data_IF_562834524811
#
_entry.id   IF_562834524811
#
_cell.length_a   1.000
_cell.length_b   1.000
_cell.length_c   1.000
_cell.angle_alpha   90.00
_cell.angle_beta   90.00
_cell.angle_gamma   90.00
#
_symmetry.space_group_name_H-M   'P 1'
#
loop_
_entity.id
_entity.type
_entity.pdbx_description
1 polymer ?
#
# COMPACT_ATOMS: atom_id res chain seq x y z
N UNK A 1 23.65 35.92 14.85
CA UNK A 1 22.26 35.47 15.37
C UNK A 1 21.49 35.75 14.10
N UNK A 2 21.33 34.62 13.08
CA UNK A 2 21.20 33.01 13.34
C UNK A 2 21.66 32.47 11.57
N UNK A 3 22.65 32.17 11.76
CA UNK A 3 23.14 31.47 10.90
C UNK A 3 23.06 29.76 11.02
N UNK A 4 22.66 29.31 12.02
CA UNK A 4 23.11 28.03 12.68
C UNK A 4 21.49 27.17 12.04
N UNK A 5 20.56 28.11 11.64
CA UNK A 5 19.14 26.86 11.53
C UNK A 5 19.04 26.59 9.73
N UNK A 6 19.77 27.28 8.80
CA UNK A 6 19.91 26.92 7.15
C UNK A 6 20.67 26.22 7.30
N UNK A 7 21.51 25.46 7.51
CA UNK A 7 22.35 24.39 7.44
C UNK A 7 22.04 23.09 7.95
N UNK A 8 21.45 23.09 9.22
CA UNK A 8 20.83 21.49 9.76
C UNK A 8 19.46 21.59 9.08
N UNK A 9 18.62 22.78 8.29
CA UNK A 9 17.64 22.02 7.90
C UNK A 9 17.77 21.73 6.16
N UNK A 10 18.97 22.76 5.66
CA UNK A 10 19.34 21.28 4.31
C UNK A 10 19.82 20.40 4.22
N UNK A 11 20.46 19.95 5.60
CA UNK A 11 21.23 18.32 6.03
C UNK A 11 20.31 17.65 6.02
N UNK A 12 19.00 17.57 7.44
CA UNK A 12 18.26 16.98 7.39
C UNK A 12 16.91 16.89 6.02
N UNK A 13 16.79 17.78 5.18
CA UNK A 13 16.21 17.60 3.98
C UNK A 13 16.64 16.79 2.61
N UNK A 14 18.26 16.34 2.97
CA UNK A 14 18.94 15.72 2.23
C UNK A 14 18.77 14.24 2.42
N UNK A 15 19.29 14.13 4.11
CA UNK A 15 18.90 12.77 4.80
C UNK A 15 17.34 11.98 4.46
N UNK A 16 16.39 13.29 4.81
CA UNK A 16 15.06 12.21 4.34
C UNK A 16 14.70 11.92 3.18
N UNK A 17 15.19 13.45 1.91
CA UNK A 17 15.37 12.36 0.47
C UNK A 17 16.11 11.15 0.13
N UNK A 18 17.32 10.74 0.55
CA UNK A 18 18.61 9.90 0.37
C UNK A 18 17.57 8.84 1.44
N UNK A 19 16.87 8.81 2.45
CA UNK A 19 16.25 7.55 2.72
C UNK A 19 14.78 6.92 2.27
N UNK A 20 14.00 8.05 1.92
CA UNK A 20 12.65 8.18 1.51
C UNK A 20 13.00 7.36 -0.47
N UNK A 21 14.08 7.67 -0.85
CA UNK A 21 14.59 7.45 -2.32
C UNK A 21 15.64 6.15 -2.15
N UNK A 22 16.01 5.33 -1.23
CA UNK A 22 16.64 4.66 -0.95
C UNK A 22 16.01 2.97 0.22
N UNK A 23 14.77 3.24 -0.05
CA UNK A 23 14.13 2.52 0.97
C UNK A 23 13.67 1.02 -0.02
N UNK A 24 14.55 -0.01 0.94
CA UNK A 24 14.62 -1.91 0.29
C UNK A 24 12.64 -1.32 -0.01
N UNK A 25 12.33 -1.94 -0.61
CA UNK A 25 11.30 -2.08 -1.23
C UNK A 25 10.27 -3.33 -0.96
N UNK A 26 10.31 -4.35 -0.09
CA UNK A 26 9.64 -5.41 0.65
C UNK A 26 9.90 -5.77 1.67
N UNK A 27 9.92 -6.99 2.17
CA UNK A 27 10.60 -7.53 3.60
C UNK A 27 11.99 -7.22 4.57
N UNK A 28 12.91 -6.76 3.42
CA UNK A 28 14.00 -5.35 4.44
C UNK A 28 13.86 -4.22 4.20
N UNK A 29 12.71 -3.95 3.90
CA UNK A 29 12.23 -2.58 4.57
C UNK A 29 12.14 -2.52 6.01
N UNK A 30 13.02 -1.40 6.46
CA UNK A 30 12.53 -1.57 7.92
C UNK A 30 11.90 -1.32 8.86
N UNK A 31 11.00 -0.36 8.09
CA UNK A 31 9.80 0.00 8.85
C UNK A 31 8.40 -1.61 8.61
N UNK A 32 8.75 -2.55 7.89
CA UNK A 32 8.25 -3.33 7.90
C UNK A 32 8.29 -4.10 9.08
N UNK A 33 10.08 -4.39 8.97
CA UNK A 33 10.63 -5.09 9.72
C UNK A 33 9.94 -4.50 11.22
N UNK A 34 10.28 -3.61 11.29
CA UNK A 34 9.92 -3.04 12.93
C UNK A 34 8.63 -3.25 13.17
N UNK A 35 7.91 -3.04 12.53
CA UNK A 35 6.14 -3.22 12.70
C UNK A 35 5.63 -4.48 12.97
N UNK A 36 6.36 -5.36 12.17
CA UNK A 36 6.04 -7.11 12.87
C UNK A 36 6.89 -7.29 13.69
N UNK A 37 8.07 -7.28 14.16
CA UNK A 37 8.49 -7.12 15.47
C UNK A 37 7.79 -6.37 16.71
N UNK A 38 7.02 -5.76 16.56
CA UNK A 38 6.14 -5.25 17.20
C UNK A 38 4.87 -6.01 17.63
N UNK A 39 4.59 -7.02 16.81
CA UNK A 39 3.56 -7.62 17.08
C UNK A 39 2.16 -7.14 15.91
N UNK A 40 2.46 -6.25 15.14
CA UNK A 40 1.32 -6.03 14.34
C UNK A 40 1.49 -6.55 13.24
N UNK A 41 0.03 -6.67 12.56
CA UNK A 41 -0.25 -6.75 11.27
C UNK A 41 0.07 -6.22 9.76
N UNK A 42 0.19 -6.77 8.96
CA UNK A 42 0.36 -6.13 7.53
C UNK A 42 -0.28 -7.11 6.85
N UNK A 43 -1.31 -6.28 5.86
CA UNK A 43 -1.93 -6.34 5.08
C UNK A 43 -1.85 -5.48 3.44
N UNK A 44 -1.57 -7.06 2.33
CA UNK A 44 -1.20 -6.58 0.82
C UNK A 44 -2.01 -6.00 0.20
N UNK A 45 -1.99 -4.56 -0.61
CA UNK A 45 -3.08 -4.21 -1.28
C UNK A 45 -2.56 -3.99 -2.90
N UNK A 46 -3.44 -3.89 -3.99
CA UNK A 46 -2.78 -3.93 -5.19
C UNK A 46 -4.16 -2.89 -6.08
N UNK A 47 -4.89 -2.39 -5.58
CA UNK A 47 -5.38 -0.88 -6.33
C UNK A 47 -5.70 0.31 -5.42
N UNK A 48 -5.61 1.50 -5.85
CA UNK A 48 -5.97 2.86 -5.53
C UNK A 48 -7.34 2.93 -4.51
N UNK A 49 -7.88 1.85 -4.94
CA UNK A 49 -9.62 2.13 -4.73
C UNK A 49 -9.27 1.28 -3.26
N UNK A 50 -8.82 0.26 -2.83
CA UNK A 50 -8.64 -0.13 -1.20
C UNK A 50 -8.71 0.90 -0.20
N UNK A 51 -9.68 1.06 0.54
CA UNK A 51 -9.26 1.98 1.27
C UNK A 51 -8.42 1.84 2.60
N UNK A 52 -7.14 3.03 2.59
CA UNK A 52 -6.13 2.28 3.24
C UNK A 52 -6.30 3.24 4.49
N UNK A 53 -7.42 3.70 4.77
CA UNK A 53 -7.46 4.85 5.95
C UNK A 53 -8.79 3.18 6.74
N UNK A 54 -9.50 2.63 6.56
CA UNK A 54 -9.70 1.49 6.94
C UNK A 54 -8.67 0.47 7.79
N UNK A 55 -8.36 0.12 6.65
CA UNK A 55 -6.67 -0.83 6.91
C UNK A 55 -6.02 -0.22 7.96
N UNK A 56 -5.55 1.11 8.10
CA UNK A 56 -5.03 1.82 8.78
C UNK A 56 -5.44 2.56 10.45
N UNK A 57 -7.17 2.13 10.02
CA UNK A 57 -7.46 3.10 11.64
C UNK A 57 -7.43 1.42 12.83
N UNK A 58 -7.02 2.26 13.92
CA UNK A 58 -6.99 1.52 15.06
C UNK A 58 -5.75 1.62 16.16
N UNK A 59 -5.62 1.75 17.10
CA UNK A 59 -4.80 1.51 18.29
C UNK A 59 -2.93 1.22 18.03
N UNK A 60 -2.41 1.35 18.84
CA UNK A 60 -0.95 1.03 18.53
C UNK A 60 -0.64 -0.89 18.83
N UNK A 61 -1.88 -1.81 19.22
CA UNK A 61 -1.98 -2.95 19.31
C UNK A 61 -3.08 -3.66 18.21
N UNK A 62 -3.76 -2.97 17.63
CA UNK A 62 -4.86 -2.96 16.53
C UNK A 62 -4.50 -2.08 15.16
N UNK A 63 -3.51 -2.01 14.84
CA UNK A 63 -3.64 -1.05 13.90
C UNK A 63 -2.22 -2.15 12.70
N UNK A 64 -3.04 -1.91 11.75
CA UNK A 64 -2.46 -2.75 10.54
C UNK A 64 -1.97 -1.88 9.48
N UNK A 65 -0.11 -2.30 8.94
CA UNK A 65 0.53 -1.68 7.87
C UNK A 65 -0.24 -2.10 6.50
N UNK A 66 -1.17 -1.01 5.46
CA UNK A 66 -1.34 -1.06 4.41
C UNK A 66 -0.09 -1.20 3.50
N UNK A 67 0.18 -2.20 2.93
CA UNK A 67 1.58 -2.59 1.83
C UNK A 67 1.10 -2.67 0.60
N UNK A 68 1.29 -1.11 -0.44
CA UNK A 68 1.44 -1.53 -1.93
C UNK A 68 2.03 -2.83 -2.65
N UNK A 69 1.39 -3.78 -2.66
CA UNK A 69 1.77 -4.70 -3.59
C UNK A 69 2.38 -4.46 -5.02
N UNK A 70 3.47 -4.90 -5.18
CA UNK A 70 4.08 -4.77 -6.46
C UNK A 70 5.29 -5.53 -7.50
N UNK A 71 4.95 -4.87 -8.86
CA UNK A 71 5.84 -6.06 -9.37
C UNK A 71 7.41 -5.44 -9.63
N UNK A 72 8.04 -4.75 -8.90
CA UNK A 72 9.23 -3.86 -8.56
C UNK A 72 10.30 -4.97 -8.21
N UNK A 73 11.54 -5.18 -8.45
CA UNK A 73 11.92 -6.08 -8.40
C UNK A 73 11.85 -8.08 -8.77
N UNK A 74 10.71 -7.89 -9.64
CA UNK A 74 10.53 -8.97 -10.58
C UNK A 74 11.05 -9.22 -11.94
N UNK A 75 12.53 -10.14 -11.55
CA UNK A 75 13.78 -10.33 -12.60
C UNK A 75 13.10 -11.08 -13.90
N UNK A 76 11.71 -12.26 -13.67
CA UNK A 76 11.33 -13.12 -14.38
C UNK A 76 10.28 -13.55 -13.96
N UNK A 77 9.26 -14.25 -15.31
CA UNK A 77 7.85 -14.27 -14.43
C UNK A 77 7.40 -16.26 -15.26
N UNK A 78 8.75 -16.88 -15.13
CA UNK A 78 8.95 -18.67 -15.58
C UNK A 78 8.00 -19.34 -14.56
N UNK A 79 7.91 -19.17 -13.58
CA UNK A 79 7.34 -20.04 -12.28
C UNK A 79 5.88 -19.68 -12.69
N UNK A 80 5.35 -18.14 -12.73
CA UNK A 80 4.09 -17.24 -12.81
C UNK A 80 3.75 -17.92 -14.29
N UNK A 81 4.51 -17.93 -15.59
CA UNK A 81 4.01 -18.76 -16.71
C UNK A 81 3.11 -20.01 -16.71
N UNK A 82 3.51 -20.64 -15.46
CA UNK A 82 2.82 -22.32 -15.22
C UNK A 82 0.92 -21.92 -15.20
N UNK A 83 1.08 -20.61 -14.02
CA UNK A 83 -0.22 -20.78 -14.09
C UNK A 83 -1.46 -19.48 -14.89
N UNK A 84 -0.37 -18.81 -15.42
CA UNK A 84 -1.02 -17.58 -16.03
C UNK A 84 -0.78 -17.77 -17.47
N UNK A 85 -1.54 -17.23 -18.25
CA UNK A 85 -1.49 -17.60 -20.21
C UNK A 85 -0.19 -16.46 -19.88
N UNK A 86 0.09 -16.30 -21.18
CA UNK A 86 1.27 -15.70 -21.56
C UNK A 86 1.00 -14.19 -21.76
N UNK A 87 -0.59 -13.76 -22.23
CA UNK A 87 -1.42 -12.83 -22.57
C UNK A 87 -1.73 -11.85 -21.09
N UNK A 88 -1.73 -12.43 -20.19
CA UNK A 88 -1.90 -11.79 -18.87
C UNK A 88 -1.01 -10.60 -18.59
N UNK A 89 -1.31 -9.52 -18.10
CA UNK A 89 -0.81 -8.51 -17.88
C UNK A 89 0.87 -8.72 -17.08
N UNK A 90 1.58 -8.40 -17.45
CA UNK A 90 2.80 -8.50 -16.91
C UNK A 90 2.87 -8.24 -15.01
N UNK A 91 2.08 -7.57 -15.08
CA UNK A 91 2.09 -6.84 -13.36
C UNK A 91 1.54 -7.97 -12.48
N UNK A 92 0.50 -8.61 -13.08
CA UNK A 92 -0.19 -9.93 -12.46
C UNK A 92 0.53 -10.85 -12.32
N UNK A 93 1.26 -11.42 -13.68
CA UNK A 93 2.38 -12.07 -13.66
C UNK A 93 3.85 -12.15 -12.95
N UNK A 94 3.75 -10.74 -12.26
CA UNK A 94 4.98 -10.56 -11.28
C UNK A 94 4.63 -10.51 -9.90
N UNK A 95 3.19 -10.39 -9.83
CA UNK A 95 2.71 -10.63 -8.31
C UNK A 95 2.59 -12.21 -8.08
N UNK A 96 2.13 -12.59 -9.18
CA UNK A 96 1.94 -14.27 -9.09
C UNK A 96 3.38 -14.88 -8.91
N UNK A 97 4.29 -14.47 -9.48
CA UNK A 97 5.74 -14.70 -9.29
C UNK A 97 6.50 -14.71 -8.20
N UNK A 98 6.58 -13.39 -7.23
CA UNK A 98 6.78 -12.73 -6.19
C UNK A 98 6.29 -13.29 -5.10
N UNK A 99 4.65 -14.01 -5.32
CA UNK A 99 4.27 -14.71 -4.07
C UNK A 99 4.74 -16.19 -4.33
N UNK A 100 4.83 -16.77 -5.25
CA UNK A 100 5.50 -18.03 -5.52
C UNK A 100 6.77 -18.24 -4.64
N UNK A 101 8.39 -17.05 -4.87
CA UNK A 101 9.10 -17.25 -4.38
C UNK A 101 8.82 -16.28 -3.17
N UNK A 102 7.81 -16.31 -2.51
CA UNK A 102 7.77 -16.08 -1.02
C UNK A 102 8.28 -14.16 -0.61
N UNK A 103 8.59 -13.39 -1.48
CA UNK A 103 8.55 -12.08 -1.45
C UNK A 103 7.44 -11.48 -0.64
N UNK A 104 6.41 -12.15 -0.73
CA UNK A 104 5.26 -11.42 -0.05
C UNK A 104 5.01 -12.52 1.55
N UNK A 105 5.84 -13.12 1.90
CA UNK A 105 5.60 -14.20 3.09
C UNK A 105 5.65 -13.64 4.32
N UNK A 106 5.98 -11.86 4.80
CA UNK A 106 5.67 -11.13 5.88
C UNK A 106 4.43 -10.78 5.72
N UNK A 107 3.93 -10.40 4.80
CA UNK A 107 1.84 -10.21 4.76
C UNK A 107 1.33 -11.11 5.87
N UNK A 108 0.32 -10.40 6.37
CA UNK A 108 -0.83 -11.65 6.99
C UNK A 108 -2.17 -11.38 6.47
N UNK A 109 -1.97 -10.55 5.25
CA UNK A 109 -3.42 -10.75 4.75
C UNK A 109 -2.99 -10.03 3.01
N UNK A 110 -4.52 -10.16 2.25
CA UNK A 110 -3.94 -9.51 0.84
C UNK A 110 -5.76 -9.13 0.77
N UNK A 111 -5.48 -7.49 0.53
CA UNK A 111 -6.61 -6.90 -0.25
C UNK A 111 -6.50 -6.75 -1.83
N UNK A 112 -7.42 -7.39 -2.67
CA UNK A 112 -7.23 -7.54 -4.19
C UNK A 112 -8.57 -6.48 -4.20
N UNK A 113 -8.63 -6.01 -5.72
CA UNK A 113 -9.76 -5.23 -6.27
C UNK A 113 -10.39 -5.81 -7.79
N UNK A 114 -11.87 -5.91 -7.99
CA UNK A 114 -12.06 -6.39 -9.10
C UNK A 114 -12.02 -5.23 -10.26
N UNK A 115 -11.14 -4.41 -9.75
CA UNK A 115 -11.24 -3.20 -10.83
C UNK A 115 -10.98 -3.62 -12.48
N UNK A 116 -9.95 -4.78 -12.88
CA UNK A 116 -10.02 -5.56 -14.23
C UNK A 116 -9.78 -7.11 -14.19
N UNK A 117 -9.96 -7.55 -15.14
CA UNK A 117 -10.78 -8.90 -15.45
C UNK A 117 -9.26 -9.96 -14.95
N UNK A 118 -8.13 -9.07 -15.16
CA UNK A 118 -6.54 -10.25 -15.22
C UNK A 118 -6.44 -10.07 -13.55
N UNK A 119 -6.99 -8.61 -13.10
CA UNK A 119 -6.41 -8.77 -10.85
C UNK A 119 -7.51 -10.04 -11.00
N UNK A 120 -9.16 -9.40 -11.30
CA UNK A 120 -10.00 -10.95 -11.04
C UNK A 120 -9.73 -12.09 -10.95
N UNK A 121 -9.35 -12.56 -12.12
CA UNK A 121 -8.95 -14.43 -12.42
C UNK A 121 -7.63 -14.44 -11.75
N UNK A 122 -7.05 -13.66 -11.72
CA UNK A 122 -5.35 -14.05 -10.97
C UNK A 122 -5.63 -13.77 -9.33
N UNK A 123 -6.32 -13.41 -8.50
CA UNK A 123 -6.62 -13.72 -7.04
C UNK A 123 -6.78 -14.80 -7.10
N UNK A 124 -7.88 -15.81 -7.74
CA UNK A 124 -8.46 -17.67 -7.03
C UNK A 124 -6.84 -17.74 -7.42
N UNK A 125 -6.01 -17.68 -8.34
CA UNK A 125 -5.11 -18.61 -8.23
C UNK A 125 -3.95 -18.33 -7.65
N UNK A 126 -3.44 -17.01 -6.97
CA UNK A 126 -2.52 -16.22 -6.53
C UNK A 126 -3.10 -16.87 -5.05
N UNK A 127 -4.12 -16.88 -4.33
CA UNK A 127 -4.83 -16.90 -2.97
C UNK A 127 -4.52 -18.76 -3.09
N UNK A 128 -4.71 -19.34 -3.45
CA UNK A 128 -4.05 -20.65 -4.01
C UNK A 128 -2.39 -21.17 -3.46
N UNK A 129 -2.12 -20.12 -4.09
CA UNK A 129 -0.36 -20.71 -4.31
C UNK A 129 0.49 -19.51 -2.64
N UNK A 130 0.02 -18.60 -1.97
CA UNK A 130 0.39 -18.27 -1.36
C UNK A 130 -0.27 -18.26 -0.09
N UNK A 131 0.26 -18.62 1.29
CA UNK A 131 -0.19 -18.85 2.27
C UNK A 131 -0.43 -17.80 3.04
N UNK A 132 -1.38 -16.70 3.39
CA UNK A 132 -1.49 -15.93 4.17
C UNK A 132 -3.03 -16.00 5.22
N UNK A 133 -3.03 -15.71 6.43
CA UNK A 133 -4.13 -15.65 7.34
C UNK A 133 -5.44 -15.27 6.93
N UNK A 134 -5.40 -14.02 5.32
CA UNK A 134 -6.64 -13.37 5.00
C UNK A 134 -6.98 -13.32 3.67
N UNK A 135 -7.74 -13.00 2.64
CA UNK A 135 -7.84 -12.76 1.72
C UNK A 135 -8.91 -12.25 1.16
N UNK A 136 -9.27 -11.29 0.63
CA UNK A 136 -10.57 -10.15 0.09
C UNK A 136 -10.47 -9.43 -1.64
N UNK A 137 -11.52 -9.79 -1.83
CA UNK A 137 -11.52 -9.29 -3.00
C UNK A 137 -12.53 -8.11 -2.95
N UNK A 138 -12.31 -6.68 -2.87
CA UNK A 138 -13.00 -5.52 -2.80
C UNK A 138 -13.76 -5.42 -4.12
N UNK A 139 -14.97 -5.75 -4.39
CA UNK A 139 -15.77 -4.79 -5.74
C UNK A 139 -15.90 -3.70 -5.74
N UNK A 140 -15.27 -2.90 -6.39
CA UNK A 140 -15.51 -1.93 -7.18
C UNK A 140 -16.78 -1.11 -8.17
N UNK A 141 -17.99 -0.29 -7.64
CA UNK A 141 -17.75 0.26 -8.96
C UNK A 141 -17.66 0.68 -10.61
N UNK A 142 -17.86 0.16 -11.55
CA UNK A 142 -17.37 0.91 -12.81
C UNK A 142 -18.41 1.97 -13.00
N UNK A 143 -18.83 1.98 -12.78
CA UNK A 143 -19.81 3.67 -12.97
C UNK A 143 -19.87 4.45 -11.45
N UNK A 144 -19.50 5.68 -11.40
CA UNK A 144 -19.23 6.50 -10.50
C UNK A 144 -20.80 6.98 -9.59
N UNK A 145 -21.51 6.77 -10.47
CA UNK A 145 -23.08 7.54 -10.27
C UNK A 145 -24.18 6.17 -9.88
N UNK A 146 -24.95 7.22 -8.92
CA UNK A 146 -26.20 6.69 -8.43
C UNK A 146 -26.01 6.08 -7.21
N UNK A 147 -27.27 6.59 -6.10
CA UNK A 147 -27.08 6.57 -4.75
C UNK A 147 -27.49 4.64 -4.50
N UNK A 148 -27.68 4.01 -5.29
CA UNK A 148 -28.25 2.41 -5.19
C UNK A 148 -26.51 1.96 -5.18
N UNK A 149 -25.35 2.37 -6.10
CA UNK A 149 -24.30 1.79 -6.33
C UNK A 149 -23.55 2.25 -5.37
N UNK A 150 -23.41 3.53 -4.67
CA UNK A 150 -22.70 4.08 -3.61
C UNK A 150 -23.03 3.11 -2.61
N UNK A 151 -24.42 2.75 -2.07
CA UNK A 151 -24.95 2.28 -0.96
C UNK A 151 -23.70 0.83 -1.20
N UNK A 152 -24.33 -0.10 -2.05
CA UNK A 152 -23.66 -1.10 -2.70
C UNK A 152 -21.98 -1.05 -2.18
N UNK A 153 -21.47 -0.02 -2.85
CA UNK A 153 -19.93 -0.39 -2.41
C UNK A 153 -19.43 0.18 -0.84
N UNK A 154 -20.47 1.00 -0.52
CA UNK A 154 -19.83 0.65 0.94
C UNK A 154 -20.55 0.27 1.67
N UNK A 155 -21.39 -1.16 1.37
CA UNK A 155 -21.64 -2.26 1.91
C UNK A 155 -20.46 -3.25 1.88
N UNK A 156 -19.93 -3.24 0.35
CA UNK A 156 -18.61 -4.24 0.01
C UNK A 156 -17.40 -3.76 1.27
N UNK A 157 -16.95 -2.06 1.12
CA UNK A 157 -16.02 -1.98 1.90
C UNK A 157 -16.59 -2.31 3.78
N UNK A 158 -17.37 -2.09 4.15
CA UNK A 158 -18.03 -2.46 5.39
C UNK A 158 -17.65 -4.24 5.71
N UNK A 159 -18.01 -4.84 4.64
CA UNK A 159 -18.19 -6.06 4.51
C UNK A 159 -16.75 -7.12 4.45
N UNK A 160 -15.74 -5.98 3.87
CA UNK A 160 -14.15 -6.12 4.22
C UNK A 160 -13.65 -5.60 5.71
N UNK A 161 -14.47 -4.36 5.87
CA UNK A 161 -13.97 -4.09 7.20
C UNK A 161 -13.94 -5.00 8.18
N UNK A 162 -15.54 -5.89 8.54
CA UNK A 162 -15.97 -6.68 9.47
C UNK A 162 -14.75 -8.20 9.38
N UNK A 163 -14.17 -8.31 7.62
CA UNK A 163 -13.48 -9.74 7.68
C UNK A 163 -12.43 -9.46 8.23
N UNK A 164 -11.90 -8.02 7.83
CA UNK A 164 -10.40 -7.97 8.95
C UNK A 164 -10.33 -7.89 10.21
N UNK A 165 -11.60 -7.51 10.63
CA UNK A 165 -11.54 -7.10 12.79
C UNK A 165 -11.62 -8.47 12.98
N UNK A 166 -12.51 -9.29 12.05
CA UNK A 166 -13.07 -10.79 12.80
C UNK A 166 -11.56 -11.56 12.27
N UNK A 167 -10.82 -11.82 11.64
CA UNK A 167 -9.54 -12.23 11.56
C UNK A 167 -8.69 -12.29 12.30
N UNK A 168 -8.19 -10.60 12.40
CA UNK A 168 -7.06 -10.09 13.34
C UNK A 168 -7.66 -9.81 14.76
N UNK A 169 -8.76 -10.29 15.27
CA UNK A 169 -9.33 -9.99 16.63
C UNK A 169 -9.63 -8.16 16.84
N UNK A 170 -9.51 -7.44 15.86
CA UNK A 170 -9.31 -5.64 15.70
C UNK A 170 -11.08 -5.83 16.22
N UNK A 171 -11.13 -4.32 16.90
CA UNK A 171 -12.49 -3.19 16.87
C UNK A 171 -11.69 -2.23 17.17
N UNK A 172 -12.28 -1.19 15.75
CA UNK A 172 -11.86 0.21 15.54
C UNK A 172 -13.06 1.03 16.10
N UNK A 173 -12.68 2.06 16.83
CA UNK A 173 -13.65 3.00 17.14
C UNK A 173 -14.14 3.51 15.73
N UNK A 174 -14.91 4.91 15.81
CA UNK A 174 -15.02 5.92 15.12
C UNK A 174 -14.04 6.96 15.12
N UNK A 175 -13.86 7.35 16.52
CA UNK A 175 -12.48 8.26 16.42
C UNK A 175 -11.11 7.92 16.04
N UNK A 176 -11.09 6.57 15.73
CA UNK A 176 -9.51 6.06 15.48
C UNK A 176 -9.43 5.88 13.77
N UNK A 177 -10.83 5.74 13.39
CA UNK A 177 -11.28 5.50 11.81
C UNK A 177 -11.25 7.06 11.20
N UNK A 178 -11.61 8.23 12.12
CA UNK A 178 -11.45 9.81 11.65
C UNK A 178 -10.06 9.87 11.69
N UNK A 179 -9.25 9.83 12.92
CA UNK A 179 -8.01 9.89 12.85
C UNK A 179 -6.96 9.66 11.67
N UNK A 180 -7.28 8.16 11.40
CA UNK A 180 -6.48 7.67 10.23
C UNK A 180 -7.13 8.84 8.68
N UNK A 181 -8.12 8.74 8.91
CA UNK A 181 -8.83 9.22 7.80
C UNK A 181 -8.04 11.08 7.49
N UNK A 182 -7.74 11.69 8.88
CA UNK A 182 -6.90 12.75 8.81
C UNK A 182 -5.34 12.64 8.14
N UNK A 183 -4.78 11.47 8.98
CA UNK A 183 -3.34 11.47 8.52
C UNK A 183 -3.16 11.00 7.46
N UNK A 184 -3.79 9.84 6.47
CA UNK A 184 -3.79 9.78 5.05
C UNK A 184 -4.53 11.30 4.13
N UNK A 185 -5.49 11.97 4.83
CA UNK A 185 -5.54 13.14 3.93
C UNK A 185 -4.35 14.66 4.21
N UNK A 186 -3.42 14.04 5.04
CA UNK A 186 -2.09 15.13 5.25
C UNK A 186 -0.93 13.97 4.34
N UNK A 187 -1.02 13.19 4.14
CA UNK A 187 0.03 12.20 3.40
C UNK A 187 -0.58 12.92 1.79
N UNK A 188 -1.62 13.08 1.77
CA UNK A 188 -2.02 13.20 0.30
C UNK A 188 -1.85 14.73 0.07
N UNK A 189 -2.24 15.28 1.04
CA UNK A 189 -1.74 17.08 0.60
C UNK A 189 -0.01 16.71 0.50
N UNK A 190 0.53 16.12 1.12
CA UNK A 190 1.91 16.64 1.12
C UNK A 190 2.77 15.87 -0.10
N UNK A 191 2.38 14.73 -0.52
CA UNK A 191 2.43 14.20 -1.72
C UNK A 191 1.90 15.27 -3.27
N UNK A 192 0.76 16.08 -2.66
CA UNK A 192 0.43 17.23 -3.92
C UNK A 192 1.76 18.35 -3.88
N UNK A 193 1.93 18.76 -3.08
CA UNK A 193 2.70 19.65 -3.33
C UNK A 193 4.32 19.17 -3.02
N UNK A 194 4.55 18.20 -2.89
CA UNK A 194 5.83 17.45 -3.71
C UNK A 194 5.75 17.59 -5.38
N UNK A 195 4.52 16.97 -5.99
CA UNK A 195 4.15 17.01 -6.95
C UNK A 195 4.24 18.73 -7.44
N UNK A 196 3.64 19.91 -6.93
CA UNK A 196 3.92 21.23 -7.51
C UNK A 196 5.42 21.78 -7.77
N UNK A 197 6.10 20.96 -6.36
CA UNK A 197 7.36 21.59 -6.85
C UNK A 197 8.33 21.19 -7.91
N UNK A 198 8.18 19.92 -8.61
CA UNK A 198 8.28 19.28 -10.06
C UNK A 198 7.74 20.42 -10.93
N UNK A 199 6.64 21.10 -11.10
CA UNK A 199 6.24 22.03 -12.38
C UNK A 199 6.95 23.24 -11.95
N UNK A 200 7.81 23.29 -11.03
CA UNK A 200 8.79 24.84 -11.23
C UNK A 200 9.84 24.37 -12.13
N UNK A 201 10.39 26.09 -13.15
CA UNK A 201 11.31 25.65 -14.32
C UNK A 201 12.65 25.29 -13.99
N UNK A 202 13.50 25.64 -13.40
CA UNK A 202 14.20 24.22 -12.58
C UNK A 202 13.17 23.40 -11.64
N UNK A 203 13.11 22.14 -11.81
CA UNK A 203 12.68 21.17 -10.67
C UNK A 203 13.17 20.56 -9.84
N UNK A 204 13.01 20.17 -8.24
CA UNK A 204 13.76 19.91 -7.18
C UNK A 204 14.24 18.75 -7.35
N UNK A 205 13.34 18.08 -7.67
CA UNK A 205 13.49 16.16 -7.66
C UNK A 205 13.61 15.84 -9.24
N UNK A 206 13.96 14.88 -9.46
CA UNK A 206 13.68 14.26 -10.48
C UNK A 206 12.78 13.70 -10.84
N UNK A 207 12.37 12.96 -12.20
CA UNK A 207 11.21 11.93 -12.03
C UNK A 207 11.28 10.56 -10.81
N UNK A 208 12.66 10.21 -10.94
CA UNK A 208 12.83 9.11 -10.55
C UNK A 208 12.88 9.24 -8.76
N UNK A 209 13.70 10.41 -8.66
CA UNK A 209 13.58 10.84 -6.42
C UNK A 209 11.59 10.47 -6.49
N UNK A 210 10.82 11.35 -7.09
CA UNK A 210 9.92 11.78 -6.77
C UNK A 210 9.00 10.07 -7.09
N UNK A 211 9.23 9.25 -7.83
CA UNK A 211 8.46 8.04 -7.78
C UNK A 211 8.90 7.00 -6.79
N UNK A 212 10.36 7.04 -6.41
CA UNK A 212 10.92 6.59 -5.45
C UNK A 212 10.36 6.52 -4.04
N UNK A 213 10.31 8.44 -3.61
CA UNK A 213 9.41 8.59 -2.45
C UNK A 213 7.99 8.25 -2.71
N UNK A 214 7.23 8.58 -3.90
CA UNK A 214 5.67 7.87 -3.67
C UNK A 214 6.20 6.43 -3.52
N UNK A 215 6.70 5.19 -3.69
CA UNK A 215 6.75 4.09 -3.61
C UNK A 215 6.88 4.13 -2.02
N UNK A 216 7.23 4.67 -1.03
CA UNK A 216 8.22 4.82 0.62
C UNK A 216 7.04 4.62 0.98
N UNK A 217 6.39 6.04 0.32
CA UNK A 217 4.91 6.23 0.80
C UNK A 217 4.37 5.06 0.90
N UNK A 218 3.93 4.06 0.16
CA UNK A 218 3.40 3.29 -0.02
C UNK A 218 3.60 2.20 1.18
N UNK A 219 4.49 1.96 1.76
CA UNK A 219 5.64 0.85 2.54
C UNK A 219 5.65 1.00 3.91
N UNK A 220 5.50 2.22 4.13
CA UNK A 220 5.63 2.64 5.80
C UNK A 220 4.47 3.24 6.33
N UNK A 221 4.59 3.33 7.60
CA UNK A 221 3.46 4.09 8.28
C UNK A 221 3.40 5.66 7.79
N UNK A 222 2.01 5.55 8.01
CA UNK A 222 1.24 7.02 7.05
C UNK A 222 2.07 8.27 8.14
N UNK A 223 2.08 8.10 9.51
CA UNK A 223 2.58 9.15 10.55
C UNK A 223 4.31 9.62 10.43
N UNK A 224 4.90 8.12 9.91
CA UNK A 224 6.18 8.68 9.69
C UNK A 224 6.95 9.44 8.48
N UNK A 225 5.39 8.86 7.82
CA UNK A 225 6.10 9.46 6.13
C UNK A 225 6.07 11.03 5.99
#
# INVERSE_FOLDING_TARGET
>A
MSTRNVDDNVATVQNAVEELTNLALRSDNKYVREWKQAGNKVIGYTCSYVPEEILYAGNNTSKVLPFRMGAQECESTEDADIYLHKFECGYVKCLMQLGLSGDYDFLDGAVWTSGCEQMRRSFELWKDQVNLDYFEMLSVPHAPEGEKRLKWYRDEIEEMAQGIDKCFGRSVSEEELRESIRTYNRFRKLMQELYEMRKLDAPKLTGAEAMNIAQAGFSMPREQF
#
